data_IF_872318552162
#
_entry.id   IF_872318552162
#
_cell.length_a   1.000
_cell.length_b   1.000
_cell.length_c   1.000
_cell.angle_alpha   90.00
_cell.angle_beta   90.00
_cell.angle_gamma   90.00
#
_symmetry.space_group_name_H-M   'P 1'
#
loop_
_entity.id
_entity.type
_entity.pdbx_description
1 polymer ?
#
# COMPACT_ATOMS: atom_id res chain seq x y z
N UNK A 1 -19.92 -11.55 -13.33
CA UNK A 1 -18.75 -12.09 -13.34
C UNK A 1 -18.76 -13.24 -12.64
N UNK A 2 -18.70 -13.11 -10.81
CA UNK A 2 -18.53 -14.21 -9.92
C UNK A 2 -19.50 -14.94 -10.20
N UNK A 3 -20.69 -15.24 -10.61
CA UNK A 3 -21.81 -16.29 -11.09
C UNK A 3 -21.17 -17.06 -12.22
N UNK A 4 -20.82 -16.53 -13.14
CA UNK A 4 -19.95 -17.21 -14.57
C UNK A 4 -19.09 -17.87 -14.23
N UNK A 5 -17.71 -17.29 -13.37
CA UNK A 5 -16.48 -18.08 -12.91
C UNK A 5 -16.63 -19.30 -11.77
N UNK A 6 -17.75 -19.21 -10.72
CA UNK A 6 -18.26 -20.53 -9.89
C UNK A 6 -18.74 -21.27 -11.07
N UNK A 7 -19.23 -21.27 -11.93
CA UNK A 7 -19.52 -21.88 -13.20
C UNK A 7 -18.57 -22.87 -13.81
N UNK A 8 -17.81 -21.65 -14.31
CA UNK A 8 -16.54 -22.66 -15.40
C UNK A 8 -15.76 -23.23 -14.07
N UNK A 9 -15.57 -23.15 -13.34
CA UNK A 9 -14.88 -23.40 -12.15
C UNK A 9 -15.27 -24.70 -11.42
N UNK A 10 -16.25 -25.13 -11.83
CA UNK A 10 -17.28 -25.97 -10.95
C UNK A 10 -16.82 -25.85 -9.50
N UNK A 11 -16.95 -24.64 -8.76
CA UNK A 11 -17.40 -24.41 -7.17
C UNK A 11 -18.71 -24.67 -6.89
N UNK A 12 -19.31 -25.50 -6.28
CA UNK A 12 -20.48 -25.94 -5.64
C UNK A 12 -20.94 -25.54 -4.46
N UNK A 13 -20.19 -25.73 -3.75
CA UNK A 13 -20.29 -25.08 -2.01
C UNK A 13 -19.98 -23.61 -1.85
N UNK A 14 -19.98 -22.28 -2.80
CA UNK A 14 -19.65 -21.43 -2.74
C UNK A 14 -20.99 -20.29 -3.08
N UNK A 15 -21.86 -19.35 -1.97
CA UNK A 15 -22.78 -18.76 -2.74
C UNK A 15 -22.45 -17.25 -2.02
N UNK A 16 -22.50 -16.20 -3.00
CA UNK A 16 -22.25 -14.92 -2.79
C UNK A 16 -24.06 -14.31 -2.04
N UNK A 17 -24.04 -13.85 -1.36
CA UNK A 17 -25.21 -13.45 -0.64
C UNK A 17 -25.80 -11.91 -1.97
N UNK A 18 -26.63 -11.56 -2.48
CA UNK A 18 -26.35 -10.21 -3.14
C UNK A 18 -27.41 -9.70 -2.35
N UNK A 19 -26.63 -8.03 -1.90
CA UNK A 19 -27.02 -7.08 -1.06
C UNK A 19 -27.43 -6.12 -2.11
N UNK A 20 -28.67 -5.07 -1.05
CA UNK A 20 -28.21 -3.45 -1.95
C UNK A 20 -27.25 -2.38 -1.42
N UNK A 21 -27.36 -2.34 0.09
CA UNK A 21 -26.19 -1.81 0.71
C UNK A 21 -25.34 -2.26 1.73
N UNK A 22 -24.37 -2.35 2.32
CA UNK A 22 -23.62 -2.40 3.78
C UNK A 22 -24.72 -2.83 4.69
N UNK A 23 -26.04 -2.22 5.16
CA UNK A 23 -26.54 -2.42 6.41
C UNK A 23 -27.11 -3.92 6.23
N UNK A 24 -27.45 -4.37 4.61
CA UNK A 24 -28.30 -5.56 4.66
C UNK A 24 -27.53 -7.10 4.93
N UNK A 25 -26.27 -6.65 5.15
CA UNK A 25 -25.06 -7.65 5.23
C UNK A 25 -25.54 -8.81 6.11
N UNK A 26 -25.27 -9.69 5.65
CA UNK A 26 -25.30 -11.32 6.50
C UNK A 26 -23.71 -11.49 6.95
N UNK A 27 -23.09 -11.54 8.24
CA UNK A 27 -22.09 -11.96 8.59
C UNK A 27 -21.74 -13.23 8.58
N UNK A 28 -22.63 -14.10 8.70
CA UNK A 28 -21.98 -15.27 8.27
C UNK A 28 -22.04 -15.66 6.46
N UNK A 29 -22.22 -14.79 5.76
CA UNK A 29 -21.69 -15.19 4.18
C UNK A 29 -20.85 -14.29 3.71
N UNK A 30 -20.68 -14.08 2.74
CA UNK A 30 -19.73 -13.60 1.79
C UNK A 30 -20.76 -12.87 0.80
N UNK A 31 -21.05 -11.24 0.82
CA UNK A 31 -22.08 -10.50 0.02
C UNK A 31 -21.18 -10.11 -1.18
N UNK A 32 -22.45 -9.64 -1.71
CA UNK A 32 -22.22 -9.08 -3.07
C UNK A 32 -22.75 -7.93 -3.22
N UNK A 33 -22.31 -6.76 -3.76
CA UNK A 33 -23.62 -5.45 -3.96
C UNK A 33 -22.84 -5.35 -5.25
N UNK A 34 -24.11 -5.08 -6.34
CA UNK A 34 -23.82 -5.10 -7.78
C UNK A 34 -24.03 -3.64 -8.09
N UNK A 35 -23.14 -2.98 -8.05
CA UNK A 35 -22.65 -1.35 -8.21
C UNK A 35 -22.46 -1.11 -10.02
N UNK A 36 -22.56 -1.96 -11.09
CA UNK A 36 -22.14 -1.95 -12.09
C UNK A 36 -23.35 -2.86 -13.22
N UNK A 37 -23.59 -1.98 -14.26
CA UNK A 37 -24.52 -2.09 -15.29
C UNK A 37 -24.66 -3.79 -15.58
N UNK A 38 -25.11 -4.78 -15.46
CA UNK A 38 -25.47 -5.82 -15.97
C UNK A 38 -24.79 -6.55 -17.31
N UNK A 39 -25.23 -5.17 -18.79
CA UNK A 39 -24.66 -5.23 -19.81
C UNK A 39 -23.22 -5.22 -19.89
N UNK A 40 -22.41 -4.67 -18.72
CA UNK A 40 -20.94 -4.52 -19.05
C UNK A 40 -20.77 -5.83 -19.45
N UNK A 41 -19.98 -5.89 -20.61
CA UNK A 41 -18.79 -7.30 -21.44
C UNK A 41 -17.73 -6.99 -20.91
N UNK A 42 -17.52 -8.18 -20.35
CA UNK A 42 -16.38 -9.07 -19.83
C UNK A 42 -15.38 -9.87 -21.12
N UNK A 43 -14.34 -8.86 -21.63
CA UNK A 43 -14.05 -9.84 -22.00
C UNK A 43 -12.46 -11.05 -21.35
N UNK A 44 -12.43 -11.94 -21.46
CA UNK A 44 -11.41 -12.50 -20.64
C UNK A 44 -9.96 -12.90 -20.67
N UNK A 45 -9.30 -12.95 -20.18
CA UNK A 45 -7.91 -12.27 -19.86
C UNK A 45 -7.51 -11.02 -20.47
N UNK A 46 -8.28 -9.82 -20.55
CA UNK A 46 -7.66 -8.75 -20.89
C UNK A 46 -8.20 -7.95 -20.68
N UNK A 47 -7.43 -6.67 -20.19
CA UNK A 47 -7.75 -5.28 -19.45
C UNK A 47 -8.11 -4.40 -20.65
N UNK A 48 -9.89 -3.96 -19.89
CA UNK A 48 -10.82 -3.16 -21.32
C UNK A 48 -11.07 -1.55 -20.94
N UNK A 49 -11.25 -0.64 -21.45
CA UNK A 49 -11.70 0.93 -20.85
C UNK A 49 -13.16 0.48 -20.44
N UNK A 50 -14.21 -0.38 -20.91
CA UNK A 50 -15.01 -1.12 -19.99
C UNK A 50 -14.81 -1.78 -18.53
N UNK A 51 -13.76 -2.68 -18.49
CA UNK A 51 -13.38 -3.41 -17.31
C UNK A 51 -12.52 -2.26 -16.22
N UNK A 52 -11.58 -1.09 -16.62
CA UNK A 52 -11.52 0.26 -15.92
C UNK A 52 -12.39 1.04 -15.33
N UNK A 53 -13.37 0.89 -16.50
CA UNK A 53 -14.59 1.98 -15.92
C UNK A 53 -15.21 1.51 -14.83
N UNK A 54 -15.29 -0.29 -15.16
CA UNK A 54 -16.44 -0.58 -13.67
C UNK A 54 -15.73 -0.90 -12.48
N UNK A 55 -14.17 -0.78 -12.77
CA UNK A 55 -13.49 -0.76 -11.18
C UNK A 55 -13.46 0.25 -10.92
N UNK A 56 -13.42 1.79 -11.17
CA UNK A 56 -13.42 3.01 -10.86
C UNK A 56 -15.10 3.13 -10.06
N UNK A 57 -15.94 2.42 -10.99
CA UNK A 57 -17.46 2.65 -10.14
C UNK A 57 -17.69 2.07 -9.04
N UNK A 58 -17.08 0.94 -9.14
CA UNK A 58 -16.75 0.09 -7.69
C UNK A 58 -16.04 0.58 -6.51
N UNK A 59 -15.13 1.36 -7.03
CA UNK A 59 -13.91 1.95 -6.01
C UNK A 59 -14.66 2.88 -5.65
N UNK A 60 -15.55 4.06 -6.40
CA UNK A 60 -16.32 4.99 -6.09
C UNK A 60 -17.45 4.82 -5.13
N UNK A 61 -18.25 3.68 -5.22
CA UNK A 61 -18.68 3.46 -4.77
C UNK A 61 -18.31 2.69 -2.78
N UNK A 62 -17.67 2.11 -3.51
CA UNK A 62 -16.96 1.46 -2.11
C UNK A 62 -16.00 2.84 -1.29
N UNK A 63 -15.98 3.45 -1.68
CA UNK A 63 -15.35 4.90 -0.99
C UNK A 63 -16.18 5.64 -0.21
N UNK A 64 -17.23 6.13 -1.02
CA UNK A 64 -18.74 6.08 -0.57
C UNK A 64 -19.26 5.88 0.92
N UNK A 65 -18.94 4.30 0.82
CA UNK A 65 -19.48 3.63 2.20
C UNK A 65 -18.94 3.78 2.72
N UNK A 66 -17.41 3.80 3.01
CA UNK A 66 -16.53 3.57 3.57
C UNK A 66 -16.55 5.38 4.45
N UNK A 67 -16.48 6.06 3.73
CA UNK A 67 -16.69 7.76 3.85
C UNK A 67 -17.86 7.93 4.64
N UNK A 68 -18.79 6.95 4.91
CA UNK A 68 -20.30 7.27 6.37
C UNK A 68 -19.78 6.28 6.64
N UNK A 69 -18.79 5.51 6.91
CA UNK A 69 -18.57 4.68 8.65
C UNK A 69 -19.31 3.46 7.94
N UNK A 70 -20.27 3.09 7.30
CA UNK A 70 -20.76 1.89 6.40
C UNK A 70 -20.05 0.66 6.66
N UNK A 71 -18.85 0.91 6.05
CA UNK A 71 -17.83 -0.51 6.00
C UNK A 71 -16.83 -0.06 6.72
N UNK A 72 -15.80 -1.02 7.62
CA UNK A 72 -14.47 -0.52 8.02
C UNK A 72 -13.15 -0.45 7.10
N UNK A 73 -13.06 -0.99 5.97
CA UNK A 73 -11.92 -1.25 5.84
C UNK A 73 -12.14 -1.14 3.84
N UNK A 74 -11.39 -0.63 3.30
CA UNK A 74 -10.55 -1.18 1.93
C UNK A 74 -9.97 -2.19 1.79
N UNK A 75 -10.32 -3.05 0.13
CA UNK A 75 -9.18 -4.18 0.26
C UNK A 75 -9.56 -3.78 -1.19
N UNK A 76 -8.05 -4.08 -2.01
CA UNK A 76 -8.38 -3.85 -3.15
C UNK A 76 -7.88 -5.42 -3.75
N UNK A 77 -8.67 -6.43 -4.42
CA UNK A 77 -8.17 -6.99 -5.60
C UNK A 77 -6.82 -6.66 -6.74
N UNK A 78 -6.23 -7.65 -7.63
CA UNK A 78 -5.23 -7.29 -8.34
C UNK A 78 -6.23 -6.54 -8.90
N UNK A 79 -5.37 -5.48 -9.40
CA UNK A 79 -6.43 -4.67 -11.09
C UNK A 79 -5.32 -4.26 -12.34
N UNK A 80 -5.56 -3.89 -13.38
CA UNK A 80 -5.10 -3.96 -14.66
C UNK A 80 -4.45 -2.55 -14.31
N UNK A 81 -3.44 -1.89 -14.94
CA UNK A 81 -2.20 -1.10 -14.99
C UNK A 81 -3.06 0.09 -14.82
N UNK A 82 -3.91 0.23 -16.11
CA UNK A 82 -4.88 1.60 -16.48
C UNK A 82 -5.98 1.67 -15.67
N UNK A 83 -6.34 1.00 -14.42
CA UNK A 83 -7.89 0.65 -13.90
C UNK A 83 -7.94 2.28 -13.32
N UNK A 84 -6.93 2.54 -12.87
CA UNK A 84 -7.19 4.02 -12.05
C UNK A 84 -6.25 4.92 -12.87
N UNK A 85 -6.11 5.54 -14.05
CA UNK A 85 -5.88 6.16 -15.19
C UNK A 85 -7.01 7.05 -15.03
N UNK A 86 -7.12 8.45 -14.75
CA UNK A 86 -8.01 8.92 -14.84
C UNK A 86 -7.56 10.79 -15.30
N UNK A 87 -8.48 11.41 -16.06
CA UNK A 87 -7.68 12.91 -16.27
C UNK A 87 -7.52 13.35 -15.37
N UNK A 88 -7.69 13.16 -14.15
CA UNK A 88 -7.18 13.85 -12.42
C UNK A 88 -6.15 13.17 -12.09
N UNK A 89 -6.07 12.00 -11.78
CA UNK A 89 -5.15 11.14 -11.50
C UNK A 89 -4.11 10.20 -12.31
N UNK A 90 -3.22 9.99 -12.11
CA UNK A 90 -2.35 8.81 -13.17
C UNK A 90 -2.22 7.34 -11.89
N UNK A 91 -2.79 7.30 -11.10
CA UNK A 91 -2.51 6.26 -9.70
C UNK A 91 -3.83 6.22 -8.88
N UNK A 92 -3.82 4.91 -8.35
CA UNK A 92 -4.59 4.67 -7.20
C UNK A 92 -4.51 5.71 -5.96
N UNK A 93 -2.76 6.15 -5.35
CA UNK A 93 -2.64 6.81 -4.64
C UNK A 93 -2.51 8.05 -4.45
N UNK A 94 -2.61 8.80 -5.75
CA UNK A 94 -3.02 10.30 -6.36
C UNK A 94 -4.13 10.44 -6.40
N UNK A 95 -5.46 9.65 -7.05
CA UNK A 95 -6.84 9.53 -6.49
C UNK A 95 -6.87 9.57 -5.46
N UNK A 96 -6.59 8.77 -4.01
CA UNK A 96 -7.07 8.72 -3.23
C UNK A 96 -6.08 10.24 -2.48
N UNK A 97 -5.28 10.61 -3.02
CA UNK A 97 -4.68 11.75 -1.90
C UNK A 97 -5.51 13.04 -2.60
N UNK A 98 -6.26 13.15 -3.68
CA UNK A 98 -7.17 13.97 -3.81
C UNK A 98 -8.45 13.58 -3.42
N UNK A 99 -8.81 12.93 -3.05
CA UNK A 99 -10.23 12.33 -2.45
C UNK A 99 -10.53 12.70 -0.87
N UNK A 100 -9.58 12.47 -0.36
CA UNK A 100 -8.95 13.07 1.27
C UNK A 100 -7.75 14.30 1.08
N UNK A 101 -7.91 15.44 0.18
CA UNK A 101 -7.28 16.35 0.01
C UNK A 101 -5.95 16.44 1.06
N UNK A 102 -5.36 15.22 1.10
CA UNK A 102 -3.99 15.20 1.77
C UNK A 102 -2.81 15.07 0.59
N UNK A 103 -1.71 15.67 0.52
CA UNK A 103 -0.41 15.29 -0.27
C UNK A 103 0.62 14.41 0.54
N UNK A 104 0.53 13.66 1.76
CA UNK A 104 1.40 13.48 2.61
C UNK A 104 0.63 11.71 2.37
N UNK A 105 0.55 11.22 1.31
CA UNK A 105 0.26 9.65 1.64
C UNK A 105 1.69 8.67 0.77
N UNK A 106 0.98 7.71 1.20
CA UNK A 106 2.59 6.59 0.72
C UNK A 106 1.95 5.32 0.55
N UNK A 107 2.73 4.30 -0.41
CA UNK A 107 2.39 3.16 -0.01
C UNK A 107 3.63 2.66 0.49
N UNK A 108 3.24 1.82 1.46
CA UNK A 108 3.80 0.73 2.70
C UNK A 108 3.93 -0.63 1.40
N UNK A 109 5.08 -1.30 1.30
CA UNK A 109 4.89 -2.56 1.34
C UNK A 109 5.22 -3.45 2.42
N UNK A 110 4.70 -4.69 2.72
CA UNK A 110 4.21 -5.02 3.70
C UNK A 110 4.73 -6.53 3.89
N UNK A 111 5.30 -6.82 4.52
CA UNK A 111 5.63 -8.02 4.60
C UNK A 111 5.88 -9.21 6.28
N UNK A 112 5.53 -10.35 6.37
CA UNK A 112 6.08 -10.90 7.69
C UNK A 112 7.63 -10.46 8.31
N UNK A 113 8.43 -10.12 7.22
CA UNK A 113 10.33 -9.77 7.14
C UNK A 113 10.40 -8.39 6.95
N UNK A 114 9.96 -7.75 6.39
CA UNK A 114 10.60 -6.57 5.83
C UNK A 114 8.85 -5.24 5.55
N UNK A 115 8.93 -4.38 6.00
CA UNK A 115 7.84 -3.25 5.75
C UNK A 115 9.05 -1.85 4.88
N UNK A 116 8.70 -1.50 3.66
CA UNK A 116 9.32 -0.90 2.72
C UNK A 116 7.91 0.39 2.34
N UNK A 117 8.81 1.89 3.11
CA UNK A 117 8.15 2.88 2.31
C UNK A 117 8.80 3.59 1.12
N UNK A 118 8.66 4.58 0.27
CA UNK A 118 9.10 5.17 -0.63
C UNK A 118 8.82 6.78 -0.37
N UNK A 119 10.19 7.42 -0.65
CA UNK A 119 10.16 8.90 -1.09
C UNK A 119 9.70 9.56 -2.40
N UNK A 120 9.69 8.59 -3.55
CA UNK A 120 9.33 8.65 -4.77
C UNK A 120 8.83 7.60 -5.39
N UNK A 121 7.28 7.70 -5.47
CA UNK A 121 6.70 6.07 -6.66
C UNK A 121 6.85 6.08 -7.94
N UNK A 122 5.28 6.80 -8.54
CA UNK A 122 5.64 7.25 -9.95
C UNK A 122 6.20 8.25 -10.62
N UNK A 123 7.24 8.36 -10.12
CA UNK A 123 8.26 8.93 -11.18
C UNK A 123 9.00 8.46 -11.73
N UNK A 124 9.31 9.06 -12.98
CA UNK A 124 10.33 8.64 -14.35
C UNK A 124 11.74 8.37 -13.70
N UNK A 125 12.16 7.35 -13.48
CA UNK A 125 13.96 7.40 -13.01
C UNK A 125 14.57 8.92 -13.30
N UNK A 126 14.61 9.70 -14.64
CA UNK A 126 15.33 10.60 -14.44
C UNK A 126 15.11 11.85 -13.90
N UNK A 127 13.60 12.19 -13.08
CA UNK A 127 12.84 13.04 -12.39
C UNK A 127 13.70 12.65 -11.29
N UNK A 128 13.55 11.46 -10.30
CA UNK A 128 13.69 10.90 -9.22
C UNK A 128 14.66 11.93 -8.17
N UNK A 129 15.97 12.23 -8.74
CA UNK A 129 16.87 13.35 -8.04
C UNK A 129 16.33 14.28 -7.68
N UNK A 130 15.30 15.02 -8.20
CA UNK A 130 14.60 15.95 -8.53
C UNK A 130 13.70 15.96 -7.13
N UNK A 131 13.08 14.40 -6.70
CA UNK A 131 12.03 14.49 -5.69
C UNK A 131 12.47 14.09 -4.73
N UNK A 132 14.02 13.43 -4.55
CA UNK A 132 14.45 13.36 -3.17
C UNK A 132 15.31 14.31 -3.30
N UNK A 133 14.16 15.40 -1.68
CA UNK A 133 14.72 16.30 -1.47
C UNK A 133 14.65 16.38 0.24
N UNK A 134 15.22 17.13 0.69
CA UNK A 134 15.34 17.24 2.66
C UNK A 134 14.13 17.07 3.18
N UNK A 135 13.53 17.81 2.44
CA UNK A 135 12.00 18.44 2.75
C UNK A 135 10.54 17.25 2.17
N UNK A 136 10.99 16.34 1.61
CA UNK A 136 10.28 14.71 0.88
C UNK A 136 10.78 13.89 1.71
N UNK A 137 12.15 13.53 1.96
CA UNK A 137 12.69 12.37 3.04
C UNK A 137 11.95 12.85 4.75
N UNK A 138 11.99 14.17 4.66
CA UNK A 138 11.71 14.13 5.95
C UNK A 138 10.36 14.27 6.25
N UNK A 139 9.55 14.58 5.69
CA UNK A 139 7.85 14.03 5.30
C UNK A 139 7.49 12.56 5.34
N UNK A 140 7.94 12.13 4.13
CA UNK A 140 8.04 10.35 4.22
C UNK A 140 8.63 9.60 5.75
N UNK A 141 9.32 10.32 6.01
CA UNK A 141 9.85 9.79 7.54
C UNK A 141 8.96 9.65 8.83
N UNK A 142 8.55 11.44 8.53
CA UNK A 142 7.32 11.35 9.47
C UNK A 142 6.27 10.19 9.53
N UNK A 143 5.50 10.44 8.41
CA UNK A 143 4.74 9.83 7.59
C UNK A 143 4.68 7.88 8.09
N UNK A 144 5.70 7.75 8.16
CA UNK A 144 6.12 6.13 8.15
C UNK A 144 5.98 5.50 9.93
N UNK A 145 7.43 6.83 10.56
CA UNK A 145 7.18 6.52 11.87
C UNK A 145 5.72 6.56 12.54
N UNK A 146 4.99 7.75 11.55
CA UNK A 146 3.43 7.84 12.43
C UNK A 146 2.43 6.39 12.41
N UNK A 147 3.08 6.51 11.21
CA UNK A 147 2.34 4.50 10.46
C UNK A 147 2.45 3.76 11.27
N UNK A 148 3.68 3.67 11.54
CA UNK A 148 4.03 2.27 12.16
C UNK A 148 4.07 2.31 13.80
N UNK A 149 3.55 3.47 14.51
CA UNK A 149 2.99 3.56 15.80
C UNK A 149 1.77 3.68 15.54
N UNK A 150 0.69 4.18 14.99
CA UNK A 150 0.04 4.22 14.84
C UNK A 150 -0.77 2.48 14.53
N UNK A 151 -0.87 2.43 13.11
CA UNK A 151 -1.16 1.25 12.47
C UNK A 151 -0.50 -0.08 12.53
N UNK A 152 0.60 0.21 12.70
CA UNK A 152 1.79 -1.55 13.31
C UNK A 152 1.98 -1.56 14.86
N UNK A 153 1.17 -1.08 15.59
CA UNK A 153 2.14 -0.63 17.15
C UNK A 153 3.00 -1.15 17.58
N UNK A 154 3.86 -0.27 16.80
CA UNK A 154 5.50 -0.05 17.16
C UNK A 154 5.88 1.07 17.90
N UNK A 155 6.07 1.08 18.90
CA UNK A 155 5.77 2.02 20.09
C UNK A 155 7.22 2.96 19.20
N UNK A 156 8.78 1.96 18.97
CA UNK A 156 9.67 3.34 18.94
C UNK A 156 10.39 2.16 17.71
N UNK A 157 9.75 2.87 16.62
CA UNK A 157 9.89 2.37 15.09
C UNK A 157 11.31 2.87 14.59
N UNK A 158 12.47 1.80 14.31
CA UNK A 158 13.46 1.86 13.71
C UNK A 158 13.58 1.56 12.60
N UNK A 159 14.13 2.88 11.77
CA UNK A 159 13.80 2.97 10.28
C UNK A 159 15.22 3.24 9.40
N UNK A 160 15.37 2.17 8.73
CA UNK A 160 16.69 2.33 7.51
C UNK A 160 16.39 3.18 6.82
N UNK A 161 17.43 4.11 6.38
CA UNK A 161 17.19 4.90 4.83
C UNK A 161 18.34 4.72 4.13
N UNK A 162 18.12 4.06 3.10
CA UNK A 162 19.04 4.07 1.66
C UNK A 162 19.55 5.26 1.18
N UNK A 163 20.27 5.14 0.56
CA UNK A 163 20.44 6.01 -0.13
C UNK A 163 20.10 6.01 -1.71
N UNK A 164 20.85 7.07 -2.08
CA UNK A 164 19.84 7.13 -3.36
C UNK A 164 21.21 6.63 -4.85
N UNK A 165 22.49 6.60 -4.83
CA UNK A 165 23.70 6.00 -5.01
C UNK A 165 24.44 4.77 -4.48
N UNK A 166 24.61 4.19 -5.30
CA UNK A 166 25.49 2.96 -4.70
C UNK A 166 26.56 3.07 -3.52
N UNK A 167 27.31 3.91 -3.91
CA UNK A 167 27.93 4.43 -2.47
C UNK A 167 27.95 5.42 -2.12
N UNK A 168 27.17 5.50 -0.87
CA UNK A 168 26.86 6.21 0.05
C UNK A 168 28.17 7.11 1.01
N UNK A 169 29.51 6.62 1.26
CA UNK A 169 30.41 7.15 1.58
C UNK A 169 31.61 8.05 0.50
N UNK A 170 31.00 8.28 -0.31
CA UNK A 170 32.48 8.78 -1.28
C UNK A 170 31.83 10.37 -2.12
N UNK A 171 32.35 10.87 -1.31
CA UNK A 171 32.58 12.65 -2.09
C UNK A 171 32.73 12.63 -3.24
N UNK A 172 32.92 12.12 -4.18
CA UNK A 172 32.61 12.67 -5.63
C UNK A 172 31.49 11.76 -6.42
N UNK A 173 30.51 10.57 -5.54
CA UNK A 173 29.45 10.08 -6.58
C UNK A 173 28.45 9.67 -5.18
N UNK A 174 28.25 10.99 -4.39
CA UNK A 174 27.01 11.66 -3.35
C UNK A 174 26.82 12.52 -2.76
N UNK A 175 26.44 13.33 -3.38
CA UNK A 175 26.23 14.65 -3.20
C UNK A 175 24.95 14.48 -2.69
N UNK A 176 24.20 13.86 -2.82
CA UNK A 176 22.58 13.91 -2.73
C UNK A 176 22.37 13.39 -1.09
N UNK A 177 23.58 12.02 -0.98
CA UNK A 177 23.78 11.61 0.28
C UNK A 177 23.85 12.39 1.66
N UNK A 178 25.40 13.55 1.00
CA UNK A 178 25.91 14.59 1.93
C UNK A 178 24.89 15.79 2.12
N UNK A 179 24.36 16.18 0.53
CA UNK A 179 23.63 17.71 1.25
C UNK A 179 21.87 17.18 0.95
N UNK A 180 21.33 16.41 1.20
CA UNK A 180 19.97 16.15 1.03
C UNK A 180 19.78 15.23 1.96
N UNK A 181 20.23 13.72 1.63
CA UNK A 181 19.65 13.03 2.38
C UNK A 181 20.30 12.58 4.18
N UNK A 182 21.39 12.77 4.38
CA UNK A 182 21.82 12.84 6.04
C UNK A 182 21.25 13.89 6.86
N UNK A 183 20.96 15.61 6.01
CA UNK A 183 20.58 16.39 6.46
C UNK A 183 19.03 16.01 7.57
N UNK A 184 18.35 15.51 6.37
CA UNK A 184 17.31 14.92 6.80
C UNK A 184 16.80 13.70 8.07
N UNK A 185 17.77 13.20 7.55
CA UNK A 185 17.96 11.85 8.36
C UNK A 185 18.28 12.60 10.21
N UNK A 186 19.12 13.66 9.73
CA UNK A 186 19.60 14.59 11.29
C UNK A 186 18.42 15.53 11.56
N UNK A 187 17.74 15.82 10.99
CA UNK A 187 16.15 16.41 11.32
C UNK A 187 15.39 15.59 11.84
N UNK A 188 14.67 14.64 11.25
CA UNK A 188 14.01 13.55 11.53
C UNK A 188 14.22 12.95 13.13
N UNK A 189 15.68 12.52 13.42
CA UNK A 189 16.34 12.08 14.77
C UNK A 189 15.90 13.77 15.84
N UNK A 190 16.36 14.88 15.70
CA UNK A 190 15.83 16.28 16.37
C UNK A 190 14.36 16.01 16.91
N UNK A 191 13.72 15.83 15.84
CA UNK A 191 11.99 15.21 16.29
C UNK A 191 11.93 13.67 16.99
N UNK A 192 12.71 13.32 17.13
CA UNK A 192 12.88 11.91 17.60
C UNK A 192 12.34 10.69 17.19
N UNK A 193 12.80 10.73 15.67
CA UNK A 193 12.49 9.67 15.06
C UNK A 193 13.33 8.88 14.74
N UNK A 194 13.03 7.35 15.20
CA UNK A 194 14.84 6.80 15.06
C UNK A 194 15.06 6.23 13.41
N UNK A 195 15.26 7.21 12.99
CA UNK A 195 16.06 7.21 11.52
C UNK A 195 17.47 7.18 11.40
N UNK A 196 18.14 6.27 10.66
CA UNK A 196 19.26 5.57 10.54
C UNK A 196 19.57 5.02 8.99
N UNK A 197 21.01 5.67 8.83
CA UNK A 197 21.74 5.64 7.70
C UNK A 197 22.32 6.94 7.03
N UNK A 198 22.49 7.01 5.37
CA UNK A 198 22.21 5.87 4.59
C UNK A 198 22.88 5.13 4.10
N UNK A 199 22.33 3.81 4.02
CA UNK A 199 23.13 3.08 3.65
C UNK A 199 23.31 2.37 2.15
N UNK A 200 23.82 1.71 1.63
CA UNK A 200 23.56 1.08 0.14
C UNK A 200 23.13 -0.15 0.30
N UNK A 201 22.26 0.39 -0.51
CA UNK A 201 21.05 -0.32 -0.90
C UNK A 201 21.70 -1.57 -1.17
N UNK A 202 22.41 -2.29 -1.97
CA UNK A 202 23.06 -3.42 -2.28
C UNK A 202 23.73 -4.50 -0.96
N UNK A 203 24.84 -3.40 -0.25
CA UNK A 203 25.17 -3.97 1.00
C UNK A 203 24.17 -3.97 2.04
N UNK A 204 23.10 -3.58 2.26
CA UNK A 204 21.71 -3.48 3.11
C UNK A 204 21.02 -4.67 3.03
N UNK A 205 20.95 -5.06 1.70
CA UNK A 205 19.89 -6.46 1.59
C UNK A 205 20.72 -7.33 1.77
N UNK A 206 21.84 -7.56 0.93
CA UNK A 206 23.39 -8.29 0.72
C UNK A 206 23.80 -8.71 2.24
N UNK A 207 23.80 -7.95 3.22
CA UNK A 207 23.88 -8.35 4.59
C UNK A 207 23.04 -9.10 5.56
N UNK A 208 21.42 -8.78 4.68
CA UNK A 208 20.29 -8.82 5.39
C UNK A 208 20.27 -7.82 6.72
N UNK A 209 20.59 -6.62 7.09
CA UNK A 209 20.44 -5.72 7.73
C UNK A 209 19.15 -5.32 7.65
N UNK A 210 18.26 -5.22 6.81
CA UNK A 210 16.71 -5.09 7.07
C UNK A 210 16.07 -5.71 8.75
N UNK A 211 16.37 -6.90 8.70
CA UNK A 211 16.48 -7.69 10.62
C UNK A 211 16.50 -6.99 11.75
N UNK A 212 17.08 -5.94 11.52
CA UNK A 212 17.61 -5.00 12.40
C UNK A 212 16.66 -4.03 12.29
N UNK A 213 15.59 -3.56 11.38
CA UNK A 213 14.78 -2.14 11.67
C UNK A 213 13.46 -2.68 11.43
N UNK A 214 12.51 -1.91 11.72
CA UNK A 214 11.27 -2.18 11.65
C UNK A 214 10.44 -2.02 10.07
N UNK A 215 11.11 -0.36 9.29
CA UNK A 215 10.86 -0.87 8.62
C UNK A 215 11.92 -0.44 7.52
N UNK A 216 11.85 -0.05 6.17
CA UNK A 216 13.12 0.75 5.34
C UNK A 216 12.23 1.82 4.38
N UNK A 217 13.10 2.93 4.26
CA UNK A 217 12.34 4.18 3.61
C UNK A 217 13.71 3.99 2.58
N UNK A 218 12.94 3.69 0.78
CA UNK A 218 13.94 3.43 -0.15
C UNK A 218 13.62 4.77 -0.79
N UNK A 219 15.03 5.12 -1.71
CA UNK A 219 14.90 6.63 -2.24
C UNK A 219 13.25 6.55 -3.62
N UNK A 220 13.29 5.67 -4.09
CA UNK A 220 12.84 5.37 -5.39
C UNK A 220 12.20 3.99 -5.35
N UNK A 221 11.06 3.84 -6.25
CA UNK A 221 10.09 2.65 -6.14
C UNK A 221 10.83 0.95 -6.44
N UNK A 222 11.42 1.11 -7.55
CA UNK A 222 12.49 0.33 -7.82
C UNK A 222 13.70 -0.07 -7.46
N UNK A 223 14.53 0.90 -6.28
CA UNK A 223 15.08 0.27 -5.49
C UNK A 223 14.70 -0.64 -4.58
N UNK A 224 13.37 -0.29 -4.05
CA UNK A 224 13.22 -1.26 -2.62
C UNK A 224 11.91 -2.36 -3.19
N UNK A 225 11.20 -1.98 -4.11
CA UNK A 225 10.06 -3.51 -5.04
C UNK A 225 10.98 -4.61 -5.26
N UNK A 226 12.14 -4.38 -5.82
CA UNK A 226 12.85 -5.39 -6.40
C UNK A 226 13.44 -6.59 -5.37
N UNK A 227 14.31 -5.27 -4.19
CA UNK A 227 14.54 -5.95 -3.53
C UNK A 227 13.64 -6.76 -2.05
N UNK A 228 12.64 -5.94 -2.23
CA UNK A 228 11.27 -6.64 -1.12
C UNK A 228 10.73 -7.58 -1.54
N UNK A 229 10.24 -7.66 -3.13
CA UNK A 229 9.74 -9.23 -3.53
C UNK A 229 11.18 -10.16 -3.32
N UNK A 230 12.31 -9.80 -3.53
CA UNK A 230 12.98 -10.75 -2.97
C UNK A 230 13.54 -11.34 -1.89
N UNK A 231 12.96 -10.80 -0.87
CA UNK A 231 13.16 -11.22 0.52
C UNK A 231 12.00 -11.80 0.53
N UNK A 232 10.87 -11.49 0.40
CA UNK A 232 9.58 -12.01 1.19
C UNK A 232 8.09 -11.58 -0.10
N UNK A 233 8.23 -12.27 -1.36
CA UNK A 233 6.63 -11.92 -1.97
C UNK A 233 5.69 -12.33 -1.16
N UNK A 234 5.67 -13.89 -1.06
CA UNK A 234 4.61 -14.86 -0.51
C UNK A 234 3.90 -13.93 0.73
N UNK A 235 4.41 -13.52 1.86
CA UNK A 235 3.63 -13.03 2.64
C UNK A 235 3.12 -11.18 2.18
N UNK A 236 3.22 -10.70 1.37
CA UNK A 236 3.13 -9.58 0.30
C UNK A 236 1.86 -9.00 0.72
N UNK A 237 1.50 -7.96 1.03
CA UNK A 237 0.44 -6.72 1.20
C UNK A 237 1.15 -5.65 0.79
N UNK A 238 0.19 -4.45 0.05
CA UNK A 238 0.38 -2.89 0.04
C UNK A 238 -0.41 -2.23 0.69
N UNK A 239 -0.16 -1.25 1.74
CA UNK A 239 -0.83 -0.21 2.65
C UNK A 239 -0.72 0.93 2.46
N UNK A 240 -1.67 1.51 2.16
CA UNK A 240 -2.04 3.13 1.63
C UNK A 240 -1.94 3.88 2.85
N UNK A 241 -0.96 4.32 3.24
CA UNK A 241 -0.65 5.33 4.61
C UNK A 241 -1.10 6.47 4.10
N UNK A 242 -1.04 7.66 5.23
CA UNK A 242 -1.32 8.95 5.19
C UNK A 242 -2.97 9.40 4.82
N UNK A 243 -3.94 8.47 5.16
CA UNK A 243 -5.39 8.24 4.69
C UNK A 243 -6.41 8.11 5.95
N UNK A 244 -7.12 9.26 6.19
CA UNK A 244 -8.14 8.86 6.93
C UNK A 244 -9.40 7.25 7.25
N UNK A 245 -9.20 6.99 6.32
CA UNK A 245 -9.60 5.31 6.14
C UNK A 245 -8.38 4.37 5.65
N UNK A 246 -8.96 3.13 5.94
CA UNK A 246 -8.20 1.66 5.47
C UNK A 246 -8.09 1.39 4.54
N UNK A 247 -7.21 1.50 3.70
CA UNK A 247 -6.81 1.23 2.75
C UNK A 247 -5.71 0.12 2.08
N UNK A 248 -5.96 -0.99 1.65
CA UNK A 248 -4.95 -2.11 1.79
C UNK A 248 -5.15 -3.10 -0.25
N UNK A 249 -3.99 -3.04 -0.26
CA UNK A 249 -4.30 -3.87 -1.87
C UNK A 249 -3.33 -4.99 -2.20
N UNK A 250 -3.54 -5.71 -2.67
CA UNK A 250 -2.90 -7.11 -3.51
C UNK A 250 -1.38 -6.66 -3.89
N UNK A 251 -0.38 -6.55 -3.86
CA UNK A 251 0.67 -6.80 -4.78
C UNK A 251 1.04 -7.52 -6.20
N UNK A 252 0.18 -8.36 -5.82
CA UNK A 252 0.05 -9.61 -7.20
C UNK A 252 -0.63 -8.91 -8.29
N UNK A 253 0.52 -8.74 -9.84
CA UNK A 253 -0.04 -8.43 -10.99
C UNK A 253 -1.57 -9.22 -11.16
N UNK A 254 -2.61 -9.03 -12.32
CA UNK A 254 -3.65 -9.15 -12.53
C UNK A 254 -3.28 -11.06 -13.09
N UNK A 255 -2.54 -10.72 -13.74
CA UNK A 255 -2.28 -12.45 -14.25
C UNK A 255 -3.02 -12.83 -15.65
N UNK A 256 -3.30 -11.73 -16.28
CA UNK A 256 -4.56 -11.85 -17.33
C UNK A 256 -4.59 -13.58 -18.45
N UNK A 257 -3.12 -13.64 -17.82
CA UNK A 257 -2.93 -15.31 -18.72
C UNK A 257 -3.26 -16.39 -18.19
N UNK A 258 -3.42 -16.46 -17.16
CA UNK A 258 -4.19 -17.60 -16.68
C UNK A 258 -5.68 -17.65 -16.06
N UNK A 259 -6.19 -16.44 -16.89
CA UNK A 259 -7.61 -16.25 -16.20
C UNK A 259 -8.70 -17.39 -16.99
N UNK A 260 -9.05 -17.95 -15.97
CA UNK A 260 -10.39 -19.08 -16.43
C UNK A 260 -9.40 -20.44 -15.96
N UNK A 261 -8.09 -20.38 -15.81
CA UNK A 261 -7.56 -21.96 -15.71
C UNK A 261 -6.99 -22.43 -14.60
N UNK A 262 -7.63 -21.76 -13.22
CA UNK A 262 -7.88 -22.34 -12.20
C UNK A 262 -6.29 -22.23 -11.35
N UNK A 263 -5.74 -21.25 -11.67
CA UNK A 263 -4.42 -21.08 -11.58
C UNK A 263 -3.89 -19.95 -10.57
N UNK A 264 -5.00 -19.00 -10.17
CA UNK A 264 -4.69 -18.37 -9.87
C UNK A 264 -4.56 -18.32 -8.18
N UNK A 265 -3.71 -17.44 -7.49
CA UNK A 265 -3.09 -17.55 -6.02
C UNK A 265 -4.17 -16.25 -5.66
N UNK A 266 -5.06 -16.79 -4.60
CA UNK A 266 -5.62 -15.98 -3.45
C UNK A 266 -4.74 -15.11 -2.45
N UNK A 267 -3.34 -15.57 -2.08
CA UNK A 267 -3.18 -15.51 -0.79
C UNK A 267 -1.87 -13.57 -1.20
N UNK A 268 -1.86 -13.29 -2.05
CA UNK A 268 -1.85 -11.77 -1.96
C UNK A 268 -3.01 -11.08 -1.82
N UNK A 269 -3.75 -11.32 -2.45
CA UNK A 269 -5.63 -10.58 -1.91
C UNK A 269 -5.62 -10.89 0.00
N UNK A 270 -5.94 -12.12 0.54
CA UNK A 270 -5.77 -12.91 1.54
C UNK A 270 -4.58 -11.76 2.89
N UNK A 271 -3.55 -11.78 2.62
CA UNK A 271 -2.83 -11.33 3.37
C UNK A 271 -3.25 -9.70 3.41
N UNK A 272 -3.57 -9.14 2.15
CA UNK A 272 -4.22 -7.39 2.31
C UNK A 272 -5.30 -7.25 3.10
N UNK A 273 -6.39 -8.55 3.40
CA UNK A 273 -7.42 -8.17 3.76
C UNK A 273 -7.12 -8.12 5.46
N UNK A 274 -6.31 -9.19 5.71
CA UNK A 274 -5.45 -9.68 7.32
C UNK A 274 -4.85 -8.21 7.71
N UNK A 275 -4.32 -7.50 6.84
CA UNK A 275 -3.20 -6.63 7.03
C UNK A 275 -4.37 -5.36 7.30
N UNK A 276 -5.46 -4.82 6.32
CA UNK A 276 -6.66 -4.09 6.51
C UNK A 276 -7.07 -4.47 7.92
N UNK A 277 -7.68 -5.80 8.52
CA UNK A 277 -8.25 -5.93 9.80
C UNK A 277 -7.36 -5.66 10.95
N UNK A 278 -6.01 -5.79 11.17
CA UNK A 278 -5.17 -6.06 11.76
C UNK A 278 -5.38 -4.40 12.53
N UNK A 279 -5.08 -3.24 10.75
CA UNK A 279 -5.03 -2.13 11.11
C UNK A 279 -6.07 -1.28 11.71
N UNK A 280 -6.84 -1.55 11.69
CA UNK A 280 -8.52 -1.19 11.94
C UNK A 280 -8.52 -1.94 13.37
N UNK A 281 -8.15 -3.21 13.93
CA UNK A 281 -8.27 -3.44 15.43
C UNK A 281 -6.73 -2.38 16.19
N UNK A 282 -5.94 -2.11 15.66
CA UNK A 282 -5.05 -0.96 16.08
C UNK A 282 -5.01 0.01 16.11
N UNK A 283 -6.13 0.60 14.92
CA UNK A 283 -6.33 2.19 15.10
C UNK A 283 -7.61 2.04 16.55
N UNK A 284 -8.67 1.16 16.49
CA UNK A 284 -9.68 1.36 17.63
C UNK A 284 -8.54 1.32 18.87
N UNK A 285 -8.06 0.30 18.98
CA UNK A 285 -6.92 0.11 20.49
C UNK A 285 -6.44 1.72 20.58
N UNK A 286 -5.84 2.17 19.78
CA UNK A 286 -5.09 3.50 19.84
C UNK A 286 -6.11 4.78 20.05
N UNK A 287 -7.28 4.96 19.73
CA UNK A 287 -8.48 5.83 20.03
C UNK A 287 -9.08 5.21 21.45
N UNK A 288 -8.81 4.37 21.87
CA UNK A 288 -9.43 3.75 23.46
C UNK A 288 -8.38 4.25 24.34
N UNK A 289 -6.64 4.03 23.83
CA UNK A 289 -5.92 4.35 24.96
C UNK A 289 -6.12 6.12 24.34
N UNK A 290 -6.38 6.73 24.02
CA UNK A 290 -5.80 8.32 24.12
C UNK A 290 -7.11 8.54 24.63
N UNK A 291 -8.08 8.01 24.79
CA UNK A 291 -9.39 8.66 25.64
C UNK A 291 -9.52 8.87 27.01
N UNK A 292 -8.53 8.31 27.78
CA UNK A 292 -7.74 8.25 29.35
C UNK A 292 -6.35 7.93 29.20
N UNK A 293 -5.57 9.73 29.09
CA UNK A 293 -4.19 8.92 29.12
C UNK A 293 -4.04 9.24 30.87
N UNK A 294 -2.93 8.34 31.08
CA UNK A 294 -2.53 8.46 31.99
C UNK A 294 -1.76 10.11 32.61
N UNK A 295 -2.19 10.60 33.57
CA UNK A 295 -1.90 11.92 34.38
C UNK A 295 -0.46 11.51 34.20
N UNK A 296 0.70 12.55 33.68
CA UNK A 296 2.18 13.03 34.13
C UNK A 296 2.39 13.22 35.27
#
# INVERSE_FOLDING_TARGET
VAAYYRKVLNIENFSLNTIREPGEANGKRSNIINCVDDNVKVDLGKETPESDQATMIALKYALDHLDRDEIDVLTLAPQGPNAFFTEEAGSLVEYLGKRYNTADIMSILVSEKIKMGFVTEQVKLRDVPHQVTQKNIFKKLTLLDDTLRQDFTILKPKIAVLGLNPQVNCGQNGDEEVNVIIPAIERAREEGIMAIGPFSAERFFSERMYEKFDAVLAMYYDQGVVAFKSVDEESAACYIAGLPVICSMSLTDPHYDIVGQNLGDEQGLRNALYLAMDVCVHREQNIELQKNPLPY
#
